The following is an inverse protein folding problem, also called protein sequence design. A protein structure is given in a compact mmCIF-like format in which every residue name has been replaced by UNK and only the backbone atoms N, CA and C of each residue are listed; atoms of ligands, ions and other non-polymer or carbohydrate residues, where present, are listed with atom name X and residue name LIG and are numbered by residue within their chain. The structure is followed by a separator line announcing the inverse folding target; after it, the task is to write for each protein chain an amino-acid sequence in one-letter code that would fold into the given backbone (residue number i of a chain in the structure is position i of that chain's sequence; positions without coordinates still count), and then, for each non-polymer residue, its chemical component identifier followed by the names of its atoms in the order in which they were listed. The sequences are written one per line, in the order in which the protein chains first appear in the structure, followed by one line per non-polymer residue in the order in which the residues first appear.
data_IF_821580307904
#
_entry.id   IF_821580307904
#
_cell.length_a   1.000
_cell.length_b   1.000
_cell.length_c   1.000
_cell.angle_alpha   90.00
_cell.angle_beta   90.00
_cell.angle_gamma   90.00
#
_symmetry.space_group_name_H-M   'P 1'
#
loop_
_entity.id
_entity.type
_entity.pdbx_description
1 polymer ?
#
# COMPACT_ATOMS: atom_id res chain seq x y z
N UNK A 1 12.21 -54.72 13.64
CA UNK A 1 11.38 -55.79 13.23
C UNK A 1 12.69 -56.99 12.34
N UNK A 2 12.44 -57.99 12.16
CA UNK A 2 13.25 -58.76 11.34
C UNK A 2 13.50 -58.96 10.18
N UNK A 3 14.24 -58.72 9.33
CA UNK A 3 14.15 -58.22 7.97
C UNK A 3 13.73 -59.91 7.13
N UNK A 4 13.38 -59.37 5.99
CA UNK A 4 12.46 -60.70 5.53
C UNK A 4 13.65 -62.22 4.69
N UNK A 5 15.45 -60.97 5.15
CA UNK A 5 15.99 -62.53 4.94
C UNK A 5 16.18 -63.43 6.46
N UNK A 6 16.20 -62.83 7.36
CA UNK A 6 16.79 -63.60 8.72
C UNK A 6 14.88 -64.38 9.07
N UNK A 7 13.78 -64.20 8.37
CA UNK A 7 12.81 -64.80 8.49
C UNK A 7 13.04 -66.06 7.99
N UNK A 8 13.53 -65.78 6.77
CA UNK A 8 13.59 -67.55 6.13
C UNK A 8 14.72 -68.29 6.41
N UNK A 9 15.75 -67.32 7.45
CA UNK A 9 17.04 -68.21 8.02
C UNK A 9 16.22 -69.00 9.28
N UNK A 10 15.48 -67.78 10.16
CA UNK A 10 14.71 -68.49 11.19
C UNK A 10 13.94 -69.55 11.01
N UNK A 11 13.28 -69.52 10.08
CA UNK A 11 11.95 -70.49 9.82
C UNK A 11 12.54 -71.87 9.07
N UNK A 12 13.91 -71.75 8.67
CA UNK A 12 14.90 -72.76 7.63
C UNK A 12 13.99 -73.23 6.69
N UNK A 13 13.91 -71.92 5.65
CA UNK A 13 13.56 -72.28 4.54
C UNK A 13 12.50 -71.11 3.58
N UNK A 14 12.34 -71.03 2.64
CA UNK A 14 11.60 -69.74 1.64
C UNK A 14 9.79 -70.03 2.08
N UNK A 15 9.91 -71.57 1.57
CA UNK A 15 8.51 -72.04 2.20
C UNK A 15 7.82 -72.14 3.94
N UNK A 16 8.68 -72.46 4.78
CA UNK A 16 7.76 -72.01 6.10
C UNK A 16 8.16 -71.04 6.33
N UNK A 17 8.78 -69.86 5.86
CA UNK A 17 8.63 -68.25 6.17
C UNK A 17 7.59 -67.88 5.86
N UNK A 18 7.43 -68.39 3.81
CA UNK A 18 6.07 -68.04 3.56
C UNK A 18 4.92 -68.50 4.41
N UNK A 19 4.57 -69.58 4.80
CA UNK A 19 3.74 -69.94 5.72
C UNK A 19 3.37 -69.71 6.54
N UNK A 20 4.17 -68.95 7.11
CA UNK A 20 4.47 -68.34 8.50
C UNK A 20 3.66 -67.07 8.69
N UNK A 21 4.34 -66.22 7.61
CA UNK A 21 3.94 -65.18 7.08
C UNK A 21 2.50 -64.93 6.52
N UNK A 22 1.70 -66.02 5.99
CA UNK A 22 0.60 -66.29 5.29
C UNK A 22 0.65 -66.03 4.03
N UNK A 23 1.78 -65.99 3.58
CA UNK A 23 1.74 -65.85 2.09
C UNK A 23 1.77 -67.09 0.80
N UNK A 24 1.89 -66.36 -0.57
CA UNK A 24 2.42 -67.28 -1.50
C UNK A 24 3.90 -67.39 -0.95
N UNK A 25 4.47 -68.80 -1.85
CA UNK A 25 5.71 -68.65 -1.50
C UNK A 25 6.53 -67.93 -3.20
N UNK A 26 5.95 -68.28 -3.98
CA UNK A 26 6.28 -67.36 -5.18
C UNK A 26 6.48 -65.86 -4.57
N UNK A 27 5.39 -65.02 -4.10
CA UNK A 27 5.39 -64.14 -3.35
C UNK A 27 6.46 -63.74 -2.31
N UNK A 28 7.14 -64.60 -1.62
CA UNK A 28 8.10 -64.39 -0.79
C UNK A 28 9.02 -64.42 -1.40
N UNK A 29 9.34 -65.44 -2.56
CA UNK A 29 10.87 -65.39 -3.51
C UNK A 29 10.45 -64.16 -4.76
N UNK A 30 9.49 -63.58 -4.48
CA UNK A 30 9.24 -62.36 -5.51
C UNK A 30 9.84 -61.05 -5.11
N UNK A 31 9.55 -60.78 -3.47
CA UNK A 31 9.88 -59.67 -2.55
C UNK A 31 11.76 -60.30 -2.25
N UNK A 32 11.71 -61.50 -1.96
CA UNK A 32 13.62 -61.65 -1.99
C UNK A 32 14.52 -60.93 -3.17
N UNK A 33 13.79 -61.54 -4.14
CA UNK A 33 14.58 -61.12 -5.15
C UNK A 33 14.38 -59.64 -5.82
N UNK A 34 13.86 -59.06 -5.34
CA UNK A 34 13.44 -57.76 -5.20
C UNK A 34 13.82 -57.01 -4.21
N UNK A 35 14.69 -57.20 -3.23
CA UNK A 35 15.95 -56.94 -2.58
C UNK A 35 17.21 -56.96 -3.03
N UNK A 36 17.56 -57.97 -3.80
CA UNK A 36 18.77 -57.96 -4.29
C UNK A 36 18.77 -56.83 -5.42
N UNK A 37 17.74 -55.86 -5.50
CA UNK A 37 17.90 -54.88 -6.76
C UNK A 37 17.70 -53.34 -5.77
N UNK A 38 18.78 -52.81 -5.48
CA UNK A 38 18.70 -51.39 -4.67
C UNK A 38 18.31 -50.19 -6.01
N UNK A 39 17.23 -49.70 -5.53
CA UNK A 39 17.06 -48.38 -6.03
C UNK A 39 17.38 -47.21 -5.55
N UNK A 40 18.39 -46.38 -6.12
CA UNK A 40 18.71 -45.14 -5.26
C UNK A 40 17.76 -44.44 -6.04
N UNK A 41 16.91 -43.59 -5.22
CA UNK A 41 15.97 -42.52 -5.22
C UNK A 41 16.54 -41.62 -4.93
N UNK A 42 16.38 -40.28 -6.35
CA UNK A 42 16.66 -39.81 -6.50
C UNK A 42 16.66 -38.82 -5.43
N UNK A 43 17.45 -37.61 -4.93
CA UNK A 43 16.95 -36.82 -4.08
C UNK A 43 15.51 -36.11 -3.95
N UNK A 44 14.86 -35.79 -3.16
CA UNK A 44 13.19 -35.28 -3.01
C UNK A 44 13.47 -33.86 -3.40
N UNK A 45 12.76 -33.53 -4.55
CA UNK A 45 12.41 -32.10 -4.77
C UNK A 45 12.27 -31.19 -4.31
N UNK A 46 11.51 -31.60 -3.17
CA UNK A 46 11.27 -30.86 -2.17
C UNK A 46 12.29 -30.74 -0.86
N UNK A 47 12.27 -29.99 -0.46
CA UNK A 47 13.11 -29.58 1.25
C UNK A 47 12.39 -30.00 2.26
N UNK A 48 13.19 -30.63 3.32
CA UNK A 48 12.96 -31.65 4.40
C UNK A 48 12.29 -30.28 4.91
N UNK A 49 10.96 -31.12 5.53
CA UNK A 49 9.90 -30.57 6.27
C UNK A 49 10.71 -29.12 7.79
N UNK A 50 11.39 -29.98 8.02
CA UNK A 50 12.87 -29.35 9.30
C UNK A 50 13.24 -28.29 8.46
N UNK A 51 13.73 -27.93 7.45
CA UNK A 51 14.29 -26.76 6.67
C UNK A 51 13.49 -25.69 6.60
N UNK A 52 11.94 -25.87 5.34
CA UNK A 52 10.76 -25.31 5.45
C UNK A 52 10.58 -25.03 6.64
N UNK A 53 10.11 -25.46 7.98
CA UNK A 53 9.69 -24.70 9.23
C UNK A 53 11.06 -23.70 9.32
N UNK A 54 12.19 -23.79 9.76
CA UNK A 54 13.26 -22.72 10.00
C UNK A 54 12.91 -21.62 8.74
N UNK A 55 13.27 -21.56 7.30
CA UNK A 55 12.97 -20.54 6.48
C UNK A 55 11.64 -19.61 6.52
N UNK A 56 10.93 -20.56 7.55
CA UNK A 56 8.99 -20.23 7.91
C UNK A 56 9.47 -19.20 9.04
N UNK A 57 10.14 -19.80 9.93
CA UNK A 57 10.66 -18.78 11.28
C UNK A 57 11.33 -17.52 10.69
N UNK A 58 11.84 -17.85 9.59
CA UNK A 58 13.12 -16.62 9.10
C UNK A 58 12.24 -15.42 8.99
N UNK A 59 11.69 -15.94 7.96
CA UNK A 59 10.23 -15.24 7.29
C UNK A 59 9.29 -14.44 7.69
N UNK A 60 9.01 -15.00 8.90
CA UNK A 60 8.13 -14.39 10.02
C UNK A 60 8.58 -13.20 10.84
N UNK A 61 10.02 -13.28 11.13
CA UNK A 61 10.67 -12.28 11.80
C UNK A 61 10.94 -11.19 10.97
N UNK A 62 11.61 -11.55 9.79
CA UNK A 62 11.73 -10.56 8.73
C UNK A 62 10.39 -9.62 8.25
N UNK A 63 8.86 -10.56 8.28
CA UNK A 63 7.82 -9.92 7.95
C UNK A 63 7.36 -9.00 9.48
N UNK A 64 7.52 -9.65 10.80
CA UNK A 64 7.40 -8.92 11.58
C UNK A 64 7.89 -7.65 12.13
N UNK A 65 9.27 -7.56 11.54
CA UNK A 65 9.97 -6.49 12.11
C UNK A 65 9.66 -5.65 10.87
N UNK A 66 9.53 -5.91 9.65
CA UNK A 66 8.80 -4.81 8.74
C UNK A 66 7.40 -4.34 9.05
N UNK A 67 6.45 -5.09 9.30
CA UNK A 67 4.96 -4.83 9.90
C UNK A 67 5.20 -3.74 11.43
N UNK A 68 6.32 -4.05 12.36
CA UNK A 68 6.37 -3.24 13.29
C UNK A 68 7.06 -1.61 13.10
N UNK A 69 7.73 -1.75 12.12
CA UNK A 69 8.71 -0.12 11.23
C UNK A 69 7.39 -0.15 10.61
N UNK A 70 6.82 -0.30 9.81
CA UNK A 70 5.66 -0.10 9.23
C UNK A 70 4.36 1.10 9.97
N UNK A 71 3.70 0.20 11.50
CA UNK A 71 3.27 0.49 12.02
C UNK A 71 3.13 2.45 12.66
N UNK A 72 4.29 2.78 12.74
CA UNK A 72 4.75 4.38 12.34
C UNK A 72 5.58 4.86 12.27
N UNK A 73 6.19 5.09 11.05
CA UNK A 73 7.21 5.54 10.31
C UNK A 73 8.22 6.93 10.90
N UNK A 74 8.86 6.98 11.08
CA UNK A 74 9.80 8.63 12.16
C UNK A 74 9.99 9.19 10.45
N UNK A 75 9.69 10.03 9.69
CA UNK A 75 10.25 11.08 8.89
C UNK A 75 11.04 12.48 9.96
N UNK A 76 12.13 12.39 9.86
CA UNK A 76 13.34 13.65 10.09
C UNK A 76 12.54 14.94 9.48
N UNK A 77 11.95 15.74 9.82
CA UNK A 77 12.11 17.06 9.12
C UNK A 77 13.40 17.98 9.30
N UNK A 78 14.10 18.13 7.84
CA UNK A 78 15.16 18.88 8.32
C UNK A 78 15.70 20.03 7.91
N UNK A 79 14.32 20.99 7.60
CA UNK A 79 14.16 22.12 7.43
C UNK A 79 13.69 22.85 8.71
N UNK A 80 13.66 23.87 9.00
CA UNK A 80 13.11 24.61 10.07
C UNK A 80 11.78 24.97 9.83
N UNK A 81 10.61 25.24 10.63
CA UNK A 81 9.39 26.11 10.90
C UNK A 81 8.57 25.51 9.78
N UNK A 82 7.51 26.17 9.00
CA UNK A 82 6.14 25.74 8.28
C UNK A 82 6.57 24.74 7.44
N UNK A 83 5.89 23.67 7.09
CA UNK A 83 5.90 22.96 5.48
C UNK A 83 4.47 22.58 5.03
N UNK A 84 4.68 22.39 3.73
CA UNK A 84 3.03 22.16 3.74
C UNK A 84 3.35 20.85 2.59
N UNK A 85 2.05 20.08 2.70
CA UNK A 85 2.03 18.92 2.34
C UNK A 85 1.14 18.82 0.80
N UNK A 86 1.02 18.93 -0.09
CA UNK A 86 -0.15 18.79 -1.31
C UNK A 86 -0.54 17.28 -1.36
N UNK A 87 -1.34 17.39 -1.04
CA UNK A 87 -2.47 15.71 -1.02
C UNK A 87 -2.94 15.52 -2.11
N UNK A 88 -2.22 14.81 -3.03
CA UNK A 88 -3.15 14.35 -4.28
C UNK A 88 -3.94 13.27 -4.53
N UNK A 89 -5.04 13.37 -4.54
CA UNK A 89 -5.99 12.16 -4.85
C UNK A 89 -5.63 11.47 -5.75
N UNK A 90 -6.96 10.82 -6.54
CA UNK A 90 -7.09 9.83 -7.26
C UNK A 90 -6.60 10.76 -8.28
N UNK A 91 -5.04 10.15 -9.54
CA UNK A 91 -4.70 10.98 -10.01
C UNK A 91 -5.15 10.38 -12.14
N UNK A 92 -4.98 9.14 -11.85
CA UNK A 92 -5.79 8.01 -13.35
C UNK A 92 -5.12 8.89 -14.37
N UNK A 93 -3.97 9.09 -14.77
CA UNK A 93 -3.32 9.97 -15.74
C UNK A 93 -3.12 9.72 -17.08
N UNK A 94 -3.67 8.46 -16.68
CA UNK A 94 -3.97 7.58 -18.46
C UNK A 94 -5.68 7.74 -18.75
N UNK A 95 -6.64 8.73 -18.27
CA UNK A 95 -7.71 8.33 -18.52
C UNK A 95 -8.00 9.56 -18.71
N UNK A 96 -9.16 9.53 -20.50
CA UNK A 96 -9.51 10.67 -21.54
C UNK A 96 -10.21 11.88 -20.65
N UNK A 97 -10.97 11.18 -19.07
CA UNK A 97 -11.60 12.14 -17.97
C UNK A 97 -10.72 12.95 -17.24
N UNK A 98 -9.23 12.86 -17.39
CA UNK A 98 -8.25 13.70 -16.44
C UNK A 98 -7.96 14.82 -16.99
N UNK A 99 -8.01 15.66 -16.08
CA UNK A 99 -7.78 17.30 -16.17
C UNK A 99 -6.05 17.11 -15.86
N UNK A 100 -5.10 16.63 -16.67
CA UNK A 100 -3.30 16.90 -16.36
C UNK A 100 -3.08 18.22 -16.72
N UNK A 101 -3.97 19.16 -17.04
CA UNK A 101 -3.39 20.98 -16.85
C UNK A 101 -3.44 20.91 -15.36
N UNK A 102 -4.77 20.74 -14.77
CA UNK A 102 -4.53 20.67 -13.35
C UNK A 102 -3.61 20.24 -12.57
N UNK A 103 -3.29 18.74 -13.33
CA UNK A 103 -2.53 17.68 -12.50
C UNK A 103 -0.78 18.80 -12.44
N UNK A 104 -0.55 18.59 -13.52
CA UNK A 104 0.71 19.35 -14.11
C UNK A 104 0.83 20.99 -13.20
N UNK A 105 -0.26 21.83 -13.34
CA UNK A 105 -0.05 22.88 -12.35
C UNK A 105 0.22 22.72 -10.73
N UNK A 106 -0.27 21.40 -10.22
CA UNK A 106 0.05 21.48 -8.85
C UNK A 106 1.27 20.68 -8.68
N UNK A 107 1.89 19.69 -9.71
CA UNK A 107 3.37 19.47 -9.61
C UNK A 107 4.25 20.58 -9.80
N UNK A 108 3.94 21.56 -10.56
CA UNK A 108 4.69 22.58 -10.52
C UNK A 108 4.62 23.35 -9.03
N UNK A 109 3.57 23.51 -8.75
CA UNK A 109 3.95 24.19 -7.57
C UNK A 109 4.39 23.76 -6.52
N UNK A 110 4.26 22.25 -6.49
CA UNK A 110 5.37 21.26 -5.21
C UNK A 110 6.99 21.57 -5.34
N UNK A 111 6.99 21.64 -6.60
CA UNK A 111 8.59 22.04 -7.49
C UNK A 111 9.07 23.20 -7.19
N UNK A 112 7.89 24.38 -7.32
CA UNK A 112 8.43 25.56 -7.10
C UNK A 112 8.67 26.57 -5.73
N UNK A 113 7.34 25.60 -4.78
CA UNK A 113 7.02 26.37 -3.84
C UNK A 113 8.08 25.35 -2.30
N UNK A 114 8.43 26.76 -1.69
CA UNK A 114 9.68 26.10 -0.37
C UNK A 114 8.94 25.33 0.58
N UNK A 115 9.42 24.27 1.15
CA UNK A 115 8.98 23.69 1.84
C UNK A 115 7.45 22.77 1.47
N UNK A 116 6.76 22.80 0.35
CA UNK A 116 5.70 22.03 -0.03
C UNK A 116 5.96 20.50 -0.43
N UNK A 117 5.93 19.52 -0.12
CA UNK A 117 5.85 18.18 -0.47
C UNK A 117 4.97 17.92 -1.25
N UNK A 118 4.74 16.87 -2.23
CA UNK A 118 4.19 15.85 -2.66
C UNK A 118 3.39 15.01 -1.94
N UNK A 119 2.17 14.43 -2.00
CA UNK A 119 1.85 13.02 -1.32
C UNK A 119 0.95 12.22 -2.43
N UNK A 120 0.68 11.11 -2.51
CA UNK A 120 0.25 10.57 -3.30
C UNK A 120 -1.08 9.54 -2.87
N UNK A 121 -2.00 9.19 -2.80
CA UNK A 121 -3.05 8.87 -2.14
C UNK A 121 -3.98 7.37 -3.09
N UNK A 122 -3.02 7.41 -4.19
CA UNK A 122 -3.05 6.20 -5.15
C UNK A 122 -3.89 5.93 -6.15
N UNK A 123 -4.19 5.30 -7.00
CA UNK A 123 -4.77 4.98 -8.07
C UNK A 123 -3.67 6.18 -9.01
N UNK A 124 -2.35 5.88 -9.39
CA UNK A 124 -1.54 6.71 -10.15
C UNK A 124 -2.19 6.62 -11.64
N UNK A 125 -2.59 5.38 -11.48
CA UNK A 125 -3.54 5.26 -13.55
C UNK A 125 -4.52 4.45 -13.36
N UNK A 126 -5.40 4.03 -14.39
CA UNK A 126 -6.09 3.14 -14.27
C UNK A 126 -6.07 1.42 -14.11
N UNK A 127 -5.11 1.13 -15.01
CA UNK A 127 -4.49 -0.31 -14.85
C UNK A 127 -5.34 -1.27 -15.65
N UNK A 128 -5.88 -1.10 -16.08
CA UNK A 128 -7.24 -2.15 -16.35
C UNK A 128 -6.92 -3.71 -16.33
N UNK A 129 -7.09 -4.61 -15.99
CA UNK A 129 -6.90 -5.94 -16.07
C UNK A 129 -7.84 -6.74 -15.88
N UNK A 130 -7.57 -8.10 -16.53
CA UNK A 130 -8.39 -9.16 -16.60
C UNK A 130 -9.94 -8.66 -17.20
N UNK A 131 -11.12 -8.98 -16.73
CA UNK A 131 -12.28 -8.46 -17.48
C UNK A 131 -12.49 -6.70 -17.72
N UNK A 132 -12.03 -6.31 -17.03
CA UNK A 132 -11.67 -4.77 -17.00
C UNK A 132 -10.52 -4.17 -18.10
N UNK A 133 -9.91 -5.19 -18.77
CA UNK A 133 -9.17 -4.77 -19.76
C UNK A 133 -9.71 -4.56 -21.23
N UNK A 134 -10.76 -4.81 -21.58
CA UNK A 134 -11.78 -4.45 -22.37
C UNK A 134 -11.97 -2.62 -22.30
N UNK A 135 -11.96 -2.00 -21.06
CA UNK A 135 -12.25 -0.63 -21.28
C UNK A 135 -10.77 0.10 -21.66
N UNK A 136 -9.10 -0.72 -22.24
CA UNK A 136 -8.73 0.19 -23.36
C UNK A 136 -9.07 -0.05 -24.35
N UNK A 137 -10.03 -0.10 -24.50
CA UNK A 137 -10.85 0.12 -26.36
C UNK A 137 -11.43 1.07 -25.99
N UNK A 138 -12.24 1.56 -24.70
CA UNK A 138 -12.73 3.07 -24.73
C UNK A 138 -11.86 3.95 -24.28
N UNK A 139 -10.54 4.32 -24.35
CA UNK A 139 -10.22 5.46 -24.19
C UNK A 139 -8.79 5.45 -25.35
N UNK A 140 -8.80 6.88 -25.38
CA UNK A 140 -7.67 6.77 -26.11
C UNK A 140 -5.97 6.37 -25.81
N UNK A 141 -5.58 5.85 -24.99
CA UNK A 141 -4.51 5.88 -24.20
C UNK A 141 -3.94 4.42 -24.29
N UNK A 142 -2.87 3.60 -24.63
CA UNK A 142 -3.13 2.37 -24.39
C UNK A 142 -1.92 1.83 -23.67
N UNK A 143 -1.45 0.72 -22.69
CA UNK A 143 -1.30 -0.17 -21.55
C UNK A 143 0.16 0.87 -21.42
N UNK A 144 0.99 0.59 -22.68
CA UNK A 144 2.15 1.17 -22.85
C UNK A 144 2.48 2.78 -22.57
N UNK A 145 1.53 3.64 -23.02
CA UNK A 145 1.75 5.29 -22.69
C UNK A 145 1.15 5.69 -21.37
N UNK A 146 -0.06 4.16 -20.62
CA UNK A 146 -0.31 5.14 -19.41
C UNK A 146 0.69 4.46 -18.87
N UNK A 147 1.84 3.76 -18.56
CA UNK A 147 3.10 3.56 -18.07
C UNK A 147 4.16 4.75 -18.21
N UNK A 148 4.38 5.08 -19.26
CA UNK A 148 5.06 6.72 -19.81
C UNK A 148 4.28 8.01 -18.79
N UNK A 149 3.06 7.77 -19.09
CA UNK A 149 2.82 8.82 -18.03
C UNK A 149 2.51 8.90 -16.94
N UNK A 150 2.26 7.65 -16.33
CA UNK A 150 2.94 7.10 -14.71
C UNK A 150 3.83 7.52 -14.41
N UNK A 151 5.14 7.27 -15.25
CA UNK A 151 6.60 7.24 -14.29
C UNK A 151 6.95 9.06 -14.71
N UNK A 152 6.23 9.28 -15.79
CA UNK A 152 6.45 10.90 -15.78
C UNK A 152 5.88 11.79 -14.54
N UNK A 153 4.51 11.78 -14.06
CA UNK A 153 4.30 12.30 -12.98
C UNK A 153 4.83 11.72 -11.24
N UNK A 154 5.47 10.78 -11.34
CA UNK A 154 6.03 9.73 -10.34
C UNK A 154 7.54 10.46 -10.00
N UNK A 155 8.22 11.10 -11.68
CA UNK A 155 10.17 11.61 -11.38
C UNK A 155 9.36 13.08 -11.11
N UNK A 156 8.34 13.85 -11.88
CA UNK A 156 8.43 14.88 -11.81
C UNK A 156 7.83 15.67 -10.25
N UNK A 157 7.75 15.49 -9.26
CA UNK A 157 7.19 15.51 -8.01
C UNK A 157 7.94 15.50 -6.94
N UNK A 158 8.45 16.11 -6.23
CA UNK A 158 8.79 16.17 -4.70
C UNK A 158 8.34 15.41 -4.05
N UNK A 159 8.11 14.04 -3.60
CA UNK A 159 7.45 12.99 -2.72
C UNK A 159 7.75 12.98 -1.30
N UNK A 160 6.95 13.34 -0.19
CA UNK A 160 6.75 12.78 0.92
C UNK A 160 6.87 11.58 1.20
N UNK A 161 5.62 10.72 0.57
CA UNK A 161 5.26 9.74 0.47
C UNK A 161 4.38 9.24 -1.13
N UNK A 162 4.21 8.22 -1.11
CA UNK A 162 3.56 7.53 -2.13
C UNK A 162 2.80 6.44 -1.68
N UNK A 163 1.13 6.08 -1.73
CA UNK A 163 0.34 4.79 -1.65
C UNK A 163 0.13 4.73 -2.93
N UNK A 164 -0.07 3.17 -3.00
CA UNK A 164 -0.76 2.61 -4.21
C UNK A 164 -2.29 2.36 -3.69
N UNK A 165 -3.35 2.38 -4.46
CA UNK A 165 -4.92 2.20 -4.38
C UNK A 165 -4.69 1.01 -4.85
N UNK A 166 -6.09 0.70 -4.83
CA UNK A 166 -6.83 -0.81 -5.65
C UNK A 166 -6.64 -1.11 -7.12
N UNK A 167 -5.99 0.39 -8.08
CA UNK A 167 -6.01 -0.24 -9.36
C UNK A 167 -4.41 -0.49 -9.55
N UNK A 168 -3.55 -0.17 -8.76
CA UNK A 168 -2.20 0.27 -8.93
C UNK A 168 -2.02 -1.80 -8.15
N UNK A 169 -3.14 -2.52 -7.31
CA UNK A 169 -2.89 -3.54 -6.55
C UNK A 169 -3.22 -4.71 -7.83
N UNK A 170 -3.91 -4.83 -8.75
CA UNK A 170 -4.32 -5.53 -9.42
C UNK A 170 -3.54 -6.13 -10.50
N UNK A 171 -2.49 -5.84 -10.94
CA UNK A 171 -1.35 -6.65 -11.17
C UNK A 171 -0.33 -6.95 -10.49
N UNK A 172 -0.83 -7.15 -9.26
CA UNK A 172 0.31 -7.82 -7.88
C UNK A 172 1.58 -7.85 -8.40
N UNK A 173 2.07 -8.37 -8.57
CA UNK A 173 4.10 -8.12 -8.52
C UNK A 173 4.36 -7.80 -9.80
N UNK A 174 3.36 -7.85 -10.55
CA UNK A 174 3.52 -7.20 -12.26
C UNK A 174 3.25 -5.26 -12.43
N UNK A 175 2.95 -5.23 -11.39
CA UNK A 175 2.52 -3.54 -11.25
C UNK A 175 4.08 -2.67 -11.08
N UNK A 176 4.43 -1.61 -11.99
CA UNK A 176 5.45 -1.04 -12.23
C UNK A 176 5.74 -0.15 -11.41
N UNK A 177 4.75 0.53 -10.74
CA UNK A 177 4.52 1.75 -9.83
C UNK A 177 6.32 1.93 -8.82
N UNK A 178 5.93 0.13 -8.01
CA UNK A 178 6.64 -0.18 -7.42
C UNK A 178 7.96 0.56 -7.91
N UNK A 179 8.49 -0.47 -8.93
CA UNK A 179 9.57 -0.58 -9.24
C UNK A 179 10.29 1.12 -10.42
N UNK A 180 9.10 2.28 -10.66
CA UNK A 180 9.67 3.07 -11.11
C UNK A 180 10.15 4.30 -9.75
N UNK A 181 8.83 4.06 -8.87
CA UNK A 181 9.14 4.64 -7.20
C UNK A 181 10.44 4.46 -6.78
N UNK A 182 10.66 3.43 -6.83
CA UNK A 182 12.00 2.63 -6.11
C UNK A 182 13.55 3.45 -6.83
N UNK A 183 13.22 4.05 -7.83
CA UNK A 183 14.77 4.44 -8.63
C UNK A 183 14.79 5.43 -8.25
N UNK A 184 13.34 6.39 -7.51
CA UNK A 184 13.27 7.79 -7.15
C UNK A 184 14.01 7.71 -5.73
N UNK A 185 14.01 6.80 -4.76
CA UNK A 185 13.91 7.04 -3.79
C UNK A 185 13.03 7.70 -2.69
N UNK A 186 11.61 7.10 -3.23
CA UNK A 186 10.58 7.64 -2.46
C UNK A 186 10.22 6.58 -1.94
N UNK A 187 9.23 7.18 -0.61
CA UNK A 187 8.68 5.84 0.15
C UNK A 187 7.00 5.56 -0.09
N UNK A 188 7.56 4.44 -0.70
CA UNK A 188 5.89 4.18 -1.69
C UNK A 188 5.44 2.72 -0.34
N UNK A 189 4.49 2.79 0.04
CA UNK A 189 3.83 1.48 0.44
C UNK A 189 2.51 1.19 -0.37
N UNK A 190 2.03 -0.29 -0.30
CA UNK A 190 0.70 -0.75 -1.17
C UNK A 190 -0.27 -0.09 -0.92
N UNK A 191 -0.88 0.57 -0.27
CA UNK A 191 -2.20 1.06 0.12
C UNK A 191 -2.14 1.73 1.33
N UNK A 192 -1.36 1.91 2.29
CA UNK A 192 -1.41 2.92 3.19
C UNK A 192 0.41 2.73 3.69
N UNK A 193 0.24 4.37 4.31
CA UNK A 193 1.20 4.62 5.29
C UNK A 193 0.82 5.33 6.82
N UNK A 194 1.79 5.47 7.55
CA UNK A 194 1.11 6.11 8.42
C UNK A 194 3.13 6.59 9.27
N UNK A 195 3.42 7.95 8.98
CA UNK A 195 4.07 8.86 9.38
C UNK A 195 4.21 9.85 10.77
N UNK A 196 5.47 9.41 11.82
CA UNK A 196 5.56 10.60 12.54
C UNK A 196 6.49 11.80 12.06
N UNK A 197 6.52 13.06 11.23
CA UNK A 197 7.28 13.83 11.64
C UNK A 197 7.73 14.55 12.70
N UNK A 198 9.44 14.09 12.68
CA UNK A 198 9.81 14.85 13.90
C UNK A 198 10.32 15.91 13.48
N UNK A 199 10.19 17.20 14.25
CA UNK A 199 10.59 18.36 13.20
C UNK A 199 12.01 18.89 14.48
N UNK A 200 12.47 19.89 14.03
CA UNK A 200 14.24 20.62 14.86
C UNK A 200 14.04 20.50 16.20
N UNK A 201 12.60 21.21 16.39
CA UNK A 201 12.11 22.07 17.77
C UNK A 201 11.48 20.87 18.30
N UNK A 202 11.63 19.60 18.27
CA UNK A 202 10.72 18.41 19.03
C UNK A 202 9.59 18.15 18.63
N UNK A 203 8.42 19.15 17.55
CA UNK A 203 7.42 18.87 17.94
C UNK A 203 7.06 17.71 16.60
N UNK A 204 6.09 17.14 17.25
CA UNK A 204 5.37 15.81 16.25
C UNK A 204 4.49 15.66 15.70
N UNK A 205 4.26 15.80 14.45
CA UNK A 205 2.90 15.86 13.45
C UNK A 205 2.91 14.08 12.82
N UNK A 206 1.64 13.68 12.94
CA UNK A 206 1.47 12.28 13.03
C UNK A 206 0.52 12.42 11.50
N UNK A 207 0.54 11.94 10.46
CA UNK A 207 -0.16 11.17 9.40
C UNK A 207 -0.42 9.77 9.12
N UNK A 208 -1.63 9.68 8.55
CA UNK A 208 -2.26 8.36 8.48
C UNK A 208 -3.12 8.31 7.21
N UNK A 209 -2.40 7.93 6.03
CA UNK A 209 -2.96 8.28 4.60
C UNK A 209 -3.26 6.70 4.33
N UNK A 210 -4.00 6.51 4.09
CA UNK A 210 -4.79 4.98 3.07
C UNK A 210 -5.41 5.84 1.87
N UNK A 211 -5.20 4.80 1.11
CA UNK A 211 -6.22 4.66 -0.11
C UNK A 211 -7.80 4.99 0.03
N UNK A 212 -8.01 3.94 1.02
CA UNK A 212 -9.47 3.80 1.74
C UNK A 212 -9.53 3.72 3.15
N UNK A 213 -10.34 4.11 3.78
CA UNK A 213 -10.63 3.91 4.84
C UNK A 213 -12.22 2.89 5.24
N UNK A 214 -12.18 2.45 6.11
CA UNK A 214 -13.85 1.33 6.61
C UNK A 214 -14.33 2.07 6.98
N UNK A 215 -15.69 2.33 6.06
CA UNK A 215 -16.71 2.63 6.95
C UNK A 215 -17.69 3.40 5.49
N UNK A 216 -18.72 3.50 5.68
CA UNK A 216 -19.17 4.44 4.22
C UNK A 216 -20.43 4.98 4.91
N UNK A 217 -20.60 6.15 4.20
CA UNK A 217 -21.99 7.50 4.45
C UNK A 217 -22.45 8.18 3.14
N UNK A 218 -24.09 7.51 2.89
CA UNK A 218 -24.29 8.71 2.12
C UNK A 218 -24.47 10.04 2.53
N UNK A 219 -23.97 10.46 3.55
CA UNK A 219 -24.38 12.06 4.06
C UNK A 219 -22.75 12.64 4.11
N UNK A 220 -22.01 11.95 4.31
CA UNK A 220 -20.58 12.62 4.86
C UNK A 220 -19.52 11.65 4.43
N UNK A 221 -18.90 12.25 2.85
CA UNK A 221 -17.73 11.18 2.14
C UNK A 221 -16.57 11.12 3.28
N UNK A 222 -16.27 12.03 4.05
CA UNK A 222 -15.52 11.57 5.08
C UNK A 222 -15.44 11.14 6.61
N UNK A 223 -16.74 9.87 6.23
CA UNK A 223 -17.75 9.39 7.26
C UNK A 223 -16.29 7.83 7.56
N UNK A 224 -15.76 7.60 6.46
CA UNK A 224 -14.59 6.11 7.02
C UNK A 224 -13.44 6.91 7.68
N UNK A 225 -13.23 7.86 7.37
CA UNK A 225 -11.70 8.64 7.47
C UNK A 225 -12.37 9.35 9.59
N UNK A 226 -13.20 9.74 9.50
CA UNK A 226 -13.57 10.38 10.65
C UNK A 226 -13.71 9.46 11.49
N UNK A 227 -14.74 8.12 11.29
CA UNK A 227 -14.53 6.85 11.70
C UNK A 227 -13.60 6.28 12.66
N UNK A 228 -12.45 6.65 11.73
CA UNK A 228 -11.15 5.56 11.97
C UNK A 228 -9.97 6.75 13.30
N UNK A 229 -10.36 8.20 13.07
CA UNK A 229 -9.69 9.54 14.02
C UNK A 229 -10.40 8.95 15.29
N UNK A 230 -11.84 8.61 15.74
CA UNK A 230 -12.92 8.36 16.85
C UNK A 230 -12.73 7.19 17.38
N UNK A 231 -12.06 5.89 16.69
CA UNK A 231 -11.87 5.06 17.61
C UNK A 231 -10.82 4.08 17.13
N UNK A 232 -9.95 4.53 16.06
CA UNK A 232 -8.98 4.31 16.02
C UNK A 232 -7.86 5.06 16.71
N UNK A 233 -6.65 5.18 15.53
CA UNK A 233 -5.73 6.01 16.38
C UNK A 233 -5.74 7.67 16.10
N UNK A 234 -4.99 8.35 17.32
CA UNK A 234 -5.19 9.83 16.81
C UNK A 234 -4.29 10.11 16.19
N UNK A 235 -4.12 11.02 15.72
CA UNK A 235 -3.13 11.44 14.30
C UNK A 235 -3.85 13.01 14.20
N UNK A 236 -3.02 13.72 13.53
CA UNK A 236 -3.03 14.72 13.46
C UNK A 236 -3.61 14.74 12.11
N UNK A 237 -3.37 14.37 10.69
CA UNK A 237 -3.99 14.19 9.72
C UNK A 237 -4.23 12.87 9.64
N UNK A 238 -5.31 12.29 9.19
CA UNK A 238 -6.06 11.37 8.04
C UNK A 238 -6.21 11.39 7.06
N UNK A 239 -6.07 10.52 5.81
CA UNK A 239 -6.63 10.99 4.23
C UNK A 239 -6.53 10.05 3.78
N UNK A 240 -7.37 10.35 3.16
CA UNK A 240 -8.15 9.17 1.96
C UNK A 240 -8.73 9.84 0.07
N UNK A 241 -8.60 8.77 -0.44
CA UNK A 241 -9.37 9.32 -1.79
C UNK A 241 -10.22 7.63 -2.19
N UNK A 242 -9.88 7.66 -3.51
CA UNK A 242 -10.45 5.63 -4.01
C UNK A 242 -12.18 5.95 -4.01
N UNK A 243 -12.92 6.93 -3.86
CA UNK A 243 -14.29 7.07 -3.41
C UNK A 243 -14.56 8.81 -4.86
N UNK A 244 -13.46 9.39 -5.44
CA UNK A 244 -13.65 10.54 -5.78
C UNK A 244 -14.44 11.37 -5.29
N UNK A 245 -14.69 11.86 -4.10
CA UNK A 245 -15.52 12.53 -3.79
C UNK A 245 -14.74 12.93 -2.48
N UNK A 246 -15.25 14.07 -2.32
CA UNK A 246 -14.48 15.52 -1.47
C UNK A 246 -15.31 15.41 0.47
N UNK A 247 -14.72 15.41 1.30
CA UNK A 247 -14.86 15.72 2.52
C UNK A 247 -13.88 16.03 3.83
N UNK A 248 -14.56 16.45 4.69
CA UNK A 248 -13.22 17.49 5.84
C UNK A 248 -14.69 17.27 6.83
N UNK A 249 -13.69 16.75 7.95
CA UNK A 249 -14.40 17.04 9.43
C UNK A 249 -12.68 17.49 10.21
N UNK A 250 -13.38 17.79 11.15
CA UNK A 250 -12.48 17.96 12.77
C UNK A 250 -12.75 18.06 13.30
N UNK A 251 -11.82 17.50 14.25
CA UNK A 251 -12.22 16.80 15.29
C UNK A 251 -11.05 16.90 16.48
N UNK A 252 -11.71 17.45 17.65
CA UNK A 252 -10.60 17.28 19.02
C UNK A 252 -10.23 16.38 19.99
N UNK A 253 -9.63 15.49 19.83
CA UNK A 253 -9.55 14.08 20.97
C UNK A 253 -9.11 14.74 22.36
N UNK A 254 -10.87 14.29 22.71
CA UNK A 254 -10.83 15.06 24.70
C UNK A 254 -9.59 14.55 25.71
N UNK A 255 -8.97 13.56 25.07
CA UNK A 255 -7.72 12.50 26.01
C UNK A 255 -6.46 13.66 26.10
N UNK A 256 -5.94 13.62 24.55
CA UNK A 256 -4.89 14.64 23.83
C UNK A 256 -4.99 16.17 24.17
N UNK A 257 -5.94 16.20 23.55
CA UNK A 257 -6.55 17.38 22.90
C UNK A 257 -5.93 18.20 21.70
N UNK A 258 -5.30 17.30 21.07
CA UNK A 258 -4.91 17.72 19.91
C UNK A 258 -6.27 17.45 19.00
N UNK A 259 -6.04 18.32 17.82
CA UNK A 259 -6.64 18.73 17.10
C UNK A 259 -6.67 17.79 15.93
N UNK A 260 -7.51 16.75 15.19
CA UNK A 260 -7.66 15.56 14.58
C UNK A 260 -8.13 16.37 13.09
N UNK A 261 -7.39 16.18 11.86
CA UNK A 261 -8.56 16.05 10.26
C UNK A 261 -8.24 15.36 9.73
N UNK A 262 -9.87 14.88 9.39
CA UNK A 262 -10.19 13.86 8.43
C UNK A 262 -10.29 14.48 7.19
N UNK A 263 -9.56 13.90 6.12
CA UNK A 263 -9.76 14.60 5.03
C UNK A 263 -10.18 13.34 3.73
N UNK A 264 -10.95 13.64 2.93
CA UNK A 264 -11.18 12.80 1.90
C UNK A 264 -10.96 13.51 0.70
N UNK A 265 -9.96 13.30 -0.15
CA UNK A 265 -9.67 14.22 -1.30
C UNK A 265 -10.65 13.61 -2.65
N UNK A 266 -11.07 14.57 -4.06
CA UNK A 266 -11.51 13.72 -4.79
C UNK A 266 -10.19 13.40 -5.71
N UNK A 267 -10.55 13.20 -7.19
CA UNK A 267 -9.88 12.54 -8.27
C UNK A 267 -9.64 13.26 -9.50
N UNK A 268 -8.35 13.37 -9.93
CA UNK A 268 -7.89 14.30 -11.17
C UNK A 268 -9.20 14.03 -11.99
N UNK A 269 -9.61 12.63 -12.05
CA UNK A 269 -10.76 12.12 -13.33
C UNK A 269 -11.88 13.04 -13.25
N UNK A 270 -12.16 13.94 -13.84
CA UNK A 270 -13.42 14.55 -13.29
C UNK A 270 -14.41 14.07 -14.02
N UNK A 271 -14.10 13.76 -15.15
CA UNK A 271 -15.64 13.07 -16.09
C UNK A 271 -15.52 10.87 -16.11
N UNK A 272 -16.11 10.92 -15.35
CA UNK A 272 -16.24 9.05 -15.87
C UNK A 272 -17.68 9.07 -16.20
N UNK A 273 -17.25 8.36 -17.09
CA UNK A 273 -18.72 7.31 -17.84
C UNK A 273 -19.42 6.12 -16.45
N UNK A 274 -18.52 5.67 -16.06
CA UNK A 274 -19.07 4.72 -14.82
C UNK A 274 -20.10 5.73 -13.74
N UNK A 275 -19.04 6.32 -13.00
CA UNK A 275 -19.71 7.11 -12.30
C UNK A 275 -21.27 8.19 -12.38
N UNK A 276 -21.23 8.32 -14.20
CA UNK A 276 -22.65 8.74 -14.84
C UNK A 276 -23.87 7.65 -14.70
N UNK A 277 -23.01 6.66 -15.14
CA UNK A 277 -24.31 4.92 -15.69
C UNK A 277 -25.00 4.97 -14.08
N UNK A 278 -24.05 5.13 -13.11
CA UNK A 278 -24.52 4.47 -11.81
C UNK A 278 -25.19 5.48 -11.05
N UNK A 279 -25.46 6.92 -11.27
CA UNK A 279 -25.50 8.30 -10.64
C UNK A 279 -25.56 8.69 -9.35
N UNK A 280 -24.06 8.91 -9.62
CA UNK A 280 -23.02 9.39 -8.49
C UNK A 280 -23.44 10.72 -8.26
N UNK A 281 -23.50 11.23 -6.97
CA UNK A 281 -23.61 12.09 -7.09
C UNK A 281 -22.44 13.33 -7.28
N UNK A 282 -21.72 14.41 -7.60
CA UNK A 282 -21.03 15.65 -7.41
C UNK A 282 -20.41 15.90 -6.07
N UNK A 283 -19.92 15.33 -5.51
CA UNK A 283 -19.37 15.90 -4.50
C UNK A 283 -17.62 16.18 -4.37
N UNK A 284 -17.55 16.68 -5.27
CA UNK A 284 -16.03 16.81 -5.58
C UNK A 284 -15.78 18.38 -5.33
N UNK A 285 -14.98 18.58 -3.93
CA UNK A 285 -14.08 20.21 -3.91
C UNK A 285 -13.00 20.35 -4.35
N UNK A 286 -12.37 18.88 -4.48
CA UNK A 286 -10.93 19.57 -5.18
C UNK A 286 -10.20 17.98 -5.11
N UNK A 287 -9.59 17.77 -6.21
CA UNK A 287 -8.90 16.62 -6.03
C UNK A 287 -7.62 16.19 -5.39
N UNK A 288 -7.37 17.81 -4.80
CA UNK A 288 -6.02 17.30 -3.98
C UNK A 288 -6.75 18.34 -2.26
N UNK A 289 -5.89 18.54 -1.49
CA UNK A 289 -5.73 19.01 -0.41
C UNK A 289 -4.58 19.43 -0.08
N UNK A 290 -4.24 20.89 0.36
CA UNK A 290 -3.11 21.42 1.06
C UNK A 290 -3.05 21.23 2.61
N UNK A 291 -2.27 20.41 3.45
CA UNK A 291 -1.50 20.44 4.87
C UNK A 291 -0.77 21.46 4.88
N UNK A 292 -1.04 22.61 5.46
CA UNK A 292 0.03 23.65 6.38
C UNK A 292 0.17 23.25 7.49
N UNK A 293 1.50 23.13 8.20
CA UNK A 293 1.87 22.19 9.40
C UNK A 293 3.05 23.44 9.71
N UNK A 294 2.09 24.66 10.84
CA UNK A 294 3.20 25.01 11.46
C UNK A 294 4.00 24.71 13.04
N UNK A 295 5.06 24.18 12.84
CA UNK A 295 5.42 23.36 13.83
C UNK A 295 5.98 25.17 15.20
N UNK A 296 5.74 25.65 15.13
CA UNK A 296 5.94 26.57 16.20
C UNK A 296 4.63 26.73 17.28
N UNK A 297 3.57 26.41 16.66
CA UNK A 297 2.23 26.36 17.41
C UNK A 297 2.22 25.13 18.38
N UNK A 298 1.72 24.54 19.61
CA UNK A 298 1.56 23.90 20.78
C UNK A 298 1.07 22.87 19.94
N UNK A 299 1.02 21.36 19.87
CA UNK A 299 0.78 20.48 19.58
C UNK A 299 -1.44 20.56 19.74
N UNK A 300 -1.67 21.41 20.88
CA UNK A 300 -3.09 21.40 21.01
C UNK A 300 -3.46 22.52 20.28
N UNK A 301 -2.76 23.39 20.07
CA UNK A 301 -3.17 24.80 19.11
C UNK A 301 -4.31 24.16 17.45
N UNK A 302 -5.53 24.80 17.32
CA UNK A 302 -5.99 24.37 16.07
C UNK A 302 -5.30 24.72 15.12
N UNK A 303 -4.91 25.70 14.94
CA UNK A 303 -4.09 25.91 13.90
C UNK A 303 -2.60 25.27 13.40
N UNK A 304 -2.38 24.48 14.21
CA UNK A 304 -1.20 23.44 14.50
C UNK A 304 -1.09 23.23 12.55
N UNK A 305 -2.61 22.25 12.59
CA UNK A 305 -2.07 22.23 10.80
C UNK A 305 -3.25 22.71 10.34
N UNK A 306 -3.34 23.36 9.38
CA UNK A 306 -4.49 24.34 8.74
C UNK A 306 -4.59 23.48 7.13
N UNK A 307 -6.16 22.90 6.63
CA UNK A 307 -6.23 22.62 5.38
C UNK A 307 -7.12 23.60 4.68
N UNK A 308 -6.42 23.54 3.20
CA UNK A 308 -6.49 24.44 1.82
C UNK A 308 -7.18 23.16 1.04
N UNK A 309 -8.31 23.38 0.44
CA UNK A 309 -9.13 22.81 -1.31
C UNK A 309 -8.24 23.68 -2.08
N UNK A 310 -7.70 24.62 -2.09
CA UNK A 310 -7.28 25.58 -3.48
C UNK A 310 -5.79 25.04 -2.91
N UNK A 311 -5.28 24.51 -4.03
CA UNK A 311 -3.60 23.94 -3.91
C UNK A 311 -2.49 25.50 -3.99
N UNK A 312 -3.22 26.72 -4.64
CA UNK A 312 -2.32 27.98 -4.21
C UNK A 312 -2.85 29.05 -3.52
N UNK A 313 -4.05 28.77 -2.99
CA UNK A 313 -3.71 29.61 -1.60
C UNK A 313 -2.93 29.19 -0.90
N UNK A 314 -2.80 27.86 -0.14
CA UNK A 314 -2.66 26.98 0.70
C UNK A 314 -0.66 27.00 0.39
N UNK A 315 -0.58 27.21 -0.58
CA UNK A 315 0.62 27.55 -1.30
C UNK A 315 1.66 28.70 -1.00
N UNK A 316 0.62 29.93 -1.12
CA UNK A 316 0.76 30.91 -0.96
C UNK A 316 0.87 31.30 0.90
N UNK A 317 -0.12 30.61 1.38
CA UNK A 317 -0.21 30.85 2.70
C UNK A 317 1.28 30.91 3.18
N UNK A 318 1.61 29.29 3.12
CA UNK A 318 2.72 28.49 3.43
C UNK A 318 3.99 29.37 3.29
N UNK A 319 3.84 30.05 2.28
CA UNK A 319 4.96 31.02 1.65
C UNK A 319 5.55 32.36 2.77
N UNK A 320 4.33 32.62 2.90
CA UNK A 320 3.88 33.74 3.74
C UNK A 320 3.86 33.23 5.09
N UNK A 321 4.01 32.16 5.74
CA UNK A 321 4.31 31.42 6.91
C UNK A 321 5.71 31.65 7.16
N UNK A 322 6.27 31.03 5.68
CA UNK A 322 8.16 31.41 5.86
C UNK A 322 8.68 32.23 6.22
N UNK A 323 8.11 33.45 5.18
CA UNK A 323 8.14 34.42 5.54
C UNK A 323 8.87 35.36 6.74
N UNK A 324 8.10 34.58 7.94
CA UNK A 324 7.61 34.99 9.17
C UNK A 324 9.15 34.43 10.63
N UNK A 325 9.85 33.72 9.65
CA UNK A 325 10.48 32.71 10.20
C UNK A 325 12.10 33.86 10.32
#
# INVERSE_FOLDING_TARGET
MKTLQELVEHHGGIRPAAKALAIPESTLRGRLKQLEMQVEAPEPELLPVEKLIERRKEQYQQKKRHELQRNLIPVKVKIDGPIGILHFGDPHVDDDGTDLSQLEAHMRLCQETEGLYGANIGDSQNNWVGRLGRLYGEQSTSAAESWQLAEWFLKNTPWLYLIGGNHDAWSGAGDPIRWIVGQAGVLYQSSEVRLNLCFPNKQEVRINARHDFSGHSIYNPAHGVTKALHFGVRDHIAICGHKHTSGYGVIKDPESGITMHAVQVASYKVYDRYARERGFRDQHLSPCAVTVIDPALPATHPDLVKVFWDAHEGAEYLTYKRSRK
#
